data_IF_687059215597
#
_entry.id   IF_687059215597
#
_cell.length_a   1.000
_cell.length_b   1.000
_cell.length_c   1.000
_cell.angle_alpha   90.00
_cell.angle_beta   90.00
_cell.angle_gamma   90.00
#
_symmetry.space_group_name_H-M   'P 1'
#
loop_
_entity.id
_entity.type
_entity.pdbx_description
1 polymer ?
#
# COMPACT_ATOMS: atom_id res chain seq x y z
N UNK A 1 0.07 15.11 1.06
CA UNK A 1 -0.97 13.89 0.49
C UNK A 1 -2.76 14.25 -0.23
N UNK A 2 -3.39 13.60 -0.39
CA UNK A 2 -4.69 14.37 -0.82
C UNK A 2 -6.01 14.15 -0.26
N UNK A 3 -7.33 14.31 0.00
CA UNK A 3 -8.09 13.74 0.58
C UNK A 3 -8.63 12.67 0.27
N UNK A 4 -8.21 12.09 -0.81
CA UNK A 4 -8.75 10.44 -1.46
C UNK A 4 -7.85 9.51 -0.90
N UNK A 5 -7.16 9.17 -0.03
CA UNK A 5 -6.12 8.50 0.16
C UNK A 5 -5.06 8.01 -0.79
N UNK A 6 -4.78 8.97 -2.13
CA UNK A 6 -3.63 8.42 -2.24
C UNK A 6 -2.18 9.40 -1.80
N UNK A 7 -0.94 8.75 -2.37
CA UNK A 7 0.42 9.36 -2.29
C UNK A 7 1.22 9.62 -3.40
N UNK A 8 1.58 10.81 -3.75
CA UNK A 8 2.62 11.12 -4.74
C UNK A 8 3.47 10.28 -4.86
N UNK A 9 3.70 10.01 -5.91
CA UNK A 9 5.04 8.78 -5.75
C UNK A 9 5.80 8.95 -7.52
N UNK A 10 6.50 8.98 -8.05
CA UNK A 10 7.74 8.81 -8.93
C UNK A 10 6.76 9.55 -10.42
N UNK A 11 6.09 10.39 -9.86
CA UNK A 11 5.41 11.86 -11.10
C UNK A 11 3.86 10.98 -11.10
N UNK A 12 3.73 9.96 -10.44
CA UNK A 12 1.86 9.91 -10.50
C UNK A 12 1.48 9.68 -9.33
N UNK A 13 0.23 9.34 -9.39
CA UNK A 13 -0.57 9.38 -8.24
C UNK A 13 -1.31 7.82 -7.95
N UNK A 14 -0.34 7.40 -6.85
CA UNK A 14 -1.01 6.10 -6.40
C UNK A 14 -1.90 5.34 -5.17
N UNK A 15 -3.30 5.06 -5.25
CA UNK A 15 -4.24 4.68 -4.30
C UNK A 15 -3.50 3.84 -3.68
N UNK A 16 -3.69 3.42 -1.81
CA UNK A 16 -3.12 2.99 -1.13
C UNK A 16 -4.13 2.77 -0.26
N UNK A 17 -4.70 3.53 0.43
CA UNK A 17 -5.68 3.58 1.59
C UNK A 17 -6.20 4.66 2.00
N UNK A 18 -7.74 5.15 2.78
CA UNK A 18 -8.24 5.99 2.98
C UNK A 18 -7.98 6.39 4.59
N UNK A 19 -7.41 4.96 5.32
CA UNK A 19 -7.31 5.24 6.74
C UNK A 19 -6.14 5.38 7.18
N UNK A 20 -5.31 5.68 6.04
CA UNK A 20 -3.75 5.97 6.14
C UNK A 20 -3.61 7.79 5.71
N UNK A 21 -4.61 8.36 5.72
CA UNK A 21 -5.08 9.89 5.02
C UNK A 21 -4.14 10.66 6.86
N UNK A 22 -3.07 10.85 6.17
CA UNK A 22 -2.29 11.79 7.50
C UNK A 22 -0.81 11.80 7.43
N UNK A 23 -0.79 10.71 6.63
CA UNK A 23 1.03 9.58 7.36
C UNK A 23 1.64 9.47 6.16
N UNK A 24 2.87 9.39 6.50
CA UNK A 24 3.61 9.04 5.45
C UNK A 24 3.64 7.60 5.72
N UNK A 25 3.64 6.95 4.40
CA UNK A 25 3.95 5.32 3.90
C UNK A 25 5.56 5.27 3.65
N UNK A 26 6.37 4.38 4.14
CA UNK A 26 7.64 3.83 3.57
C UNK A 26 7.49 3.01 2.05
N UNK A 27 8.56 3.47 1.25
CA UNK A 27 8.25 2.42 0.39
C UNK A 27 9.79 1.64 0.05
N UNK A 28 9.76 0.84 -0.15
CA UNK A 28 11.28 0.00 -0.08
C UNK A 28 11.11 -1.20 -1.34
N UNK A 29 12.45 -0.55 -2.32
CA UNK A 29 12.32 -1.46 -3.16
C UNK A 29 12.81 -2.92 -3.18
N UNK A 30 12.22 -3.48 -3.81
CA UNK A 30 12.68 -5.24 -3.88
C UNK A 30 13.72 -5.71 -5.23
N UNK A 31 14.17 -6.26 -4.59
CA UNK A 31 15.08 -7.04 -5.78
C UNK A 31 14.68 -7.44 -7.01
N UNK A 32 13.50 -7.07 -6.83
CA UNK A 32 12.68 -7.78 -8.52
C UNK A 32 12.08 -6.37 -8.85
N UNK A 33 12.37 -5.19 -8.47
CA UNK A 33 12.01 -3.59 -8.59
C UNK A 33 10.65 -3.16 -8.30
N UNK A 34 9.61 -4.12 -7.90
CA UNK A 34 8.66 -3.88 -7.24
C UNK A 34 9.09 -2.91 -5.53
N UNK A 35 7.64 -2.44 -5.53
CA UNK A 35 7.99 -1.94 -4.16
C UNK A 35 7.29 -2.27 -3.25
N UNK A 36 7.39 -2.43 -1.54
CA UNK A 36 6.74 -3.10 -0.73
C UNK A 36 6.49 -1.35 -0.08
N UNK A 37 5.31 -1.49 0.23
CA UNK A 37 4.36 -0.51 1.08
C UNK A 37 4.26 -0.44 2.39
N UNK A 38 4.89 0.05 3.04
CA UNK A 38 5.03 0.48 4.79
C UNK A 38 4.13 1.03 5.32
N UNK A 39 3.26 0.92 6.33
CA UNK A 39 3.23 2.02 7.54
C UNK A 39 3.88 1.07 8.61
N UNK A 40 4.51 2.63 9.44
CA UNK A 40 5.66 1.83 10.17
C UNK A 40 6.50 0.74 10.01
N UNK A 41 6.14 -0.20 10.54
CA UNK A 41 6.77 -1.84 11.03
C UNK A 41 5.73 -2.70 9.97
N UNK A 42 4.20 -2.12 9.97
CA UNK A 42 3.63 -2.49 9.15
C UNK A 42 3.63 -3.14 8.07
N UNK A 43 3.51 -4.34 7.08
CA UNK A 43 3.77 -4.26 5.81
C UNK A 43 2.06 -4.50 4.94
N UNK A 44 2.31 -3.32 4.10
CA UNK A 44 0.65 -3.36 3.79
C UNK A 44 0.40 -4.19 2.48
N UNK A 45 1.47 -3.95 1.41
CA UNK A 45 1.33 -4.88 0.34
C UNK A 45 2.42 -4.33 -0.67
N UNK A 46 1.76 -4.44 -2.03
CA UNK A 46 3.48 -4.38 -2.89
C UNK A 46 2.34 -3.64 -4.28
N UNK A 47 3.30 -1.83 -4.52
CA UNK A 47 3.48 -1.81 -6.12
C UNK A 47 3.99 -2.34 -6.98
N UNK A 48 3.44 -2.60 -8.34
CA UNK A 48 3.78 -3.23 -9.45
C UNK A 48 4.68 -2.60 -9.88
N UNK A 49 5.95 -2.73 -10.50
CA UNK A 49 6.97 -1.86 -11.05
C UNK A 49 6.56 -0.95 -12.82
N UNK A 50 5.76 -2.29 -13.04
CA UNK A 50 5.25 -2.19 -14.82
C UNK A 50 4.00 -1.48 -14.67
N UNK A 51 2.83 -1.78 -13.34
CA UNK A 51 1.47 -1.63 -13.72
C UNK A 51 0.87 -0.37 -12.72
N UNK A 52 2.33 0.30 -12.18
CA UNK A 52 1.92 1.10 -11.05
C UNK A 52 0.96 0.63 -9.91
N UNK A 53 0.05 -0.32 -9.79
CA UNK A 53 -0.55 -0.58 -8.45
C UNK A 53 -0.55 -1.12 -7.75
N UNK A 54 -1.22 -0.73 -6.71
CA UNK A 54 -0.61 -1.32 -5.25
C UNK A 54 -1.58 -2.91 -5.36
N UNK A 55 -0.85 -3.73 -4.72
CA UNK A 55 -1.56 -4.81 -4.26
C UNK A 55 -1.69 -5.17 -2.92
N UNK A 56 -2.81 -5.40 -1.97
CA UNK A 56 -2.27 -5.34 -1.03
C UNK A 56 -1.79 -7.20 -0.52
N UNK A 57 -1.27 -6.96 0.51
CA UNK A 57 -0.71 -8.29 0.85
C UNK A 57 -1.55 -9.36 1.99
N UNK A 58 -2.78 -8.88 2.26
CA UNK A 58 -3.71 -9.77 3.24
C UNK A 58 -4.88 -10.29 2.13
N UNK A 59 -4.53 -10.18 0.60
CA UNK A 59 -5.46 -10.77 0.06
C UNK A 59 -5.65 -12.64 -0.05
N UNK A 60 -4.55 -12.79 0.89
CA UNK A 60 -4.72 -14.07 1.02
C UNK A 60 -5.03 -14.82 2.94
N UNK A 61 -5.29 -13.67 3.44
CA UNK A 61 -6.33 -14.36 4.94
C UNK A 61 -7.39 -13.75 4.62
N UNK A 62 -8.63 -14.00 4.33
CA UNK A 62 -9.62 -13.37 5.25
C UNK A 62 -10.18 -14.09 6.01
N UNK A 63 -9.89 -13.15 7.09
CA UNK A 63 -10.34 -13.30 8.68
C UNK A 63 -12.19 -13.37 8.67
N UNK A 64 -12.36 -14.97 8.40
CA UNK A 64 -13.61 -15.04 8.60
C UNK A 64 -14.08 -13.63 10.00
N UNK A 65 -15.32 -13.32 9.67
CA UNK A 65 -15.36 -12.41 10.84
C UNK A 65 -16.53 -13.00 12.08
N UNK A 66 -16.04 -13.37 13.06
CA UNK A 66 -16.54 -14.05 14.28
C UNK A 66 -17.44 -13.06 15.10
N UNK A 67 -18.66 -13.28 14.68
CA UNK A 67 -19.19 -12.52 15.03
C UNK A 67 -19.72 -13.42 16.73
N UNK A 68 -19.71 -12.64 17.80
CA UNK A 68 -19.79 -13.14 19.04
C UNK A 68 -20.97 -12.59 18.99
#
# INVERSE_FOLDING_TARGET
>A
MRPTGQIKWQGGLVFVSEALRGELVGLVETPRGDWTVRFLQVELGRIGRQTRRFTPGWHGRRVAPTHS
#
